data_IF_713350060482
#
_entry.id   IF_713350060482
#
_cell.length_a   1.000
_cell.length_b   1.000
_cell.length_c   1.000
_cell.angle_alpha   90.00
_cell.angle_beta   90.00
_cell.angle_gamma   90.00
#
_symmetry.space_group_name_H-M   'P 1'
#
loop_
_entity.id
_entity.type
_entity.pdbx_description
1 polymer ?
#
# COMPACT_ATOMS: atom_id res chain seq x y z
N UNK A 1 7.88 -27.22 -6.96
CA UNK A 1 7.43 -26.05 -7.46
C UNK A 1 8.32 -25.36 -8.20
N UNK A 2 8.30 -24.48 -9.21
CA UNK A 2 8.82 -23.35 -10.42
C UNK A 2 10.13 -22.68 -9.46
N UNK A 3 11.11 -22.76 -9.82
CA UNK A 3 11.88 -21.41 -9.20
C UNK A 3 11.13 -20.20 -9.68
N UNK A 4 11.07 -19.79 -8.33
CA UNK A 4 10.28 -18.39 -8.72
C UNK A 4 11.12 -17.01 -8.89
N UNK A 5 10.51 -15.99 -9.63
CA UNK A 5 10.77 -15.41 -10.67
C UNK A 5 10.70 -13.27 -10.16
N UNK A 6 11.10 -12.82 -10.20
CA UNK A 6 11.07 -11.30 -10.46
C UNK A 6 9.47 -10.82 -10.54
N UNK A 7 8.39 -11.63 -11.24
CA UNK A 7 7.26 -11.33 -12.00
C UNK A 7 6.58 -12.13 -10.87
N UNK A 8 7.17 -12.82 -10.26
CA UNK A 8 5.94 -13.55 -9.44
C UNK A 8 6.26 -12.59 -8.21
N UNK A 9 7.19 -11.76 -7.56
CA UNK A 9 7.28 -10.48 -6.82
C UNK A 9 6.41 -9.59 -7.23
N UNK A 10 6.66 -9.23 -8.08
CA UNK A 10 6.08 -7.81 -8.49
C UNK A 10 4.68 -8.35 -8.86
N UNK A 11 3.59 -9.07 -9.11
CA UNK A 11 2.66 -9.84 -8.82
C UNK A 11 1.69 -10.11 -7.43
N UNK A 12 2.59 -9.96 -6.20
CA UNK A 12 2.76 -10.10 -5.42
C UNK A 12 2.52 -8.59 -4.82
N UNK A 13 3.17 -7.58 -4.79
CA UNK A 13 3.75 -6.39 -4.16
C UNK A 13 3.04 -4.97 -5.21
N UNK A 14 2.20 -5.28 -6.89
CA UNK A 14 1.94 -4.22 -7.50
C UNK A 14 0.57 -3.85 -6.65
N UNK A 15 -0.37 -4.88 -6.47
CA UNK A 15 -1.78 -4.06 -5.63
C UNK A 15 -1.18 -3.74 -4.32
N UNK A 16 -0.01 -3.63 -3.58
CA UNK A 16 -0.07 -3.14 -2.47
C UNK A 16 -0.60 -2.15 -2.21
N UNK A 17 -2.21 -1.78 -0.77
CA UNK A 17 -2.11 -0.85 -0.24
C UNK A 17 -1.54 -1.04 0.98
N UNK A 18 -1.28 0.18 2.17
CA UNK A 18 -1.32 0.17 3.44
C UNK A 18 -2.05 -1.32 4.19
N UNK A 19 -2.92 -1.13 4.23
CA UNK A 19 -3.88 -1.95 4.79
C UNK A 19 -3.33 -3.51 4.35
N UNK A 20 -2.50 -3.91 3.37
CA UNK A 20 -2.81 -5.04 3.13
C UNK A 20 -1.15 -5.64 2.83
N UNK A 21 0.08 -4.12 3.17
CA UNK A 21 0.89 -4.56 3.01
C UNK A 21 1.75 -5.83 3.93
N UNK A 22 1.32 -5.62 5.14
CA UNK A 22 2.08 -6.95 6.37
C UNK A 22 1.79 -8.40 5.63
N UNK A 23 0.42 -8.57 5.18
CA UNK A 23 -0.08 -9.97 4.58
C UNK A 23 0.73 -9.91 2.77
N UNK A 24 1.09 -9.17 2.38
CA UNK A 24 1.87 -9.32 1.42
C UNK A 24 3.36 -9.60 1.76
N UNK A 25 4.01 -8.64 2.26
CA UNK A 25 5.13 -9.08 3.06
C UNK A 25 5.57 -10.30 3.49
N UNK A 26 4.70 -11.03 3.92
CA UNK A 26 4.43 -12.40 4.64
C UNK A 26 4.48 -13.29 3.42
N UNK A 27 3.59 -13.38 2.03
CA UNK A 27 3.50 -13.71 1.25
C UNK A 27 4.68 -14.00 0.32
N UNK A 28 5.11 -12.87 0.36
CA UNK A 28 6.75 -12.64 -0.09
C UNK A 28 7.85 -13.38 0.77
N UNK A 29 8.03 -13.28 1.84
CA UNK A 29 8.76 -13.88 2.59
C UNK A 29 8.54 -15.16 2.63
N UNK A 30 7.45 -16.03 2.44
CA UNK A 30 6.96 -17.27 1.72
C UNK A 30 7.89 -18.04 0.70
N UNK A 31 7.51 -16.89 -0.31
CA UNK A 31 8.07 -17.01 -2.04
C UNK A 31 9.89 -17.17 -1.87
N UNK A 32 10.06 -16.45 -1.21
CA UNK A 32 12.03 -16.49 -1.31
C UNK A 32 12.51 -17.64 0.25
N UNK A 33 11.52 -18.51 1.00
CA UNK A 33 12.18 -18.77 2.04
C UNK A 33 13.06 -19.74 1.77
N UNK A 34 13.53 -20.31 0.87
CA UNK A 34 14.29 -21.89 0.54
C UNK A 34 15.52 -21.36 -0.60
N UNK A 35 15.41 -19.90 -1.06
CA UNK A 35 16.47 -19.50 -1.66
C UNK A 35 17.72 -19.11 -1.14
N UNK A 36 18.78 -19.15 -1.73
CA UNK A 36 20.08 -19.03 -1.40
C UNK A 36 20.16 -17.23 -0.91
N UNK A 37 21.09 -17.34 -0.02
CA UNK A 37 21.21 -15.57 0.54
C UNK A 37 21.43 -15.10 -1.59
N UNK A 38 22.40 -14.89 -1.63
CA UNK A 38 23.01 -14.68 -2.67
C UNK A 38 21.85 -14.93 -3.85
N UNK A 39 20.79 -15.41 -3.96
CA UNK A 39 20.02 -15.46 -5.17
C UNK A 39 19.53 -13.86 -5.41
N UNK A 40 19.22 -13.59 -6.67
CA UNK A 40 19.14 -12.56 -6.92
C UNK A 40 17.41 -12.23 -6.46
N UNK A 41 16.60 -13.12 -6.92
CA UNK A 41 15.31 -13.25 -6.58
C UNK A 41 14.90 -12.57 -4.97
N UNK A 42 15.52 -13.54 -4.43
CA UNK A 42 15.62 -13.17 -2.66
C UNK A 42 16.08 -12.10 -2.27
N UNK A 43 17.37 -11.76 -3.04
CA UNK A 43 17.68 -10.04 -2.26
C UNK A 43 16.21 -8.77 -3.29
N UNK A 44 15.72 -9.23 -4.18
CA UNK A 44 14.80 -8.17 -4.85
C UNK A 44 13.32 -8.54 -3.55
N UNK A 45 13.27 -9.88 -3.24
CA UNK A 45 11.93 -10.10 -2.07
C UNK A 45 12.65 -9.03 -1.34
N UNK A 46 13.26 -9.71 -0.31
CA UNK A 46 14.02 -8.28 0.69
C UNK A 46 13.75 -7.22 0.57
N UNK A 47 14.38 -6.32 -0.39
CA UNK A 47 13.84 -5.39 -0.97
C UNK A 47 12.59 -4.96 -0.96
N UNK A 48 11.94 -5.53 -1.17
CA UNK A 48 10.26 -5.59 -1.33
C UNK A 48 9.36 -5.38 0.33
N UNK A 49 10.06 -6.99 0.44
CA UNK A 49 9.78 -6.76 2.12
C UNK A 49 10.16 -6.05 2.70
N UNK A 50 10.88 -4.66 3.05
CA UNK A 50 11.70 -3.55 3.33
C UNK A 50 10.48 -2.26 2.88
N UNK A 51 10.37 -2.72 1.28
CA UNK A 51 9.27 -1.66 1.20
C UNK A 51 7.51 -1.55 1.47
N UNK A 52 7.10 -3.19 1.25
CA UNK A 52 6.20 -2.93 2.17
C UNK A 52 5.55 -2.79 3.98
N UNK A 53 7.05 -3.38 4.44
CA UNK A 53 6.88 -2.80 6.12
C UNK A 53 7.17 -0.97 6.16
N UNK A 54 7.75 -0.32 4.78
CA UNK A 54 7.51 1.17 5.05
C UNK A 54 6.22 1.47 4.54
N UNK A 55 5.01 0.83 4.01
CA UNK A 55 3.58 1.09 3.20
C UNK A 55 2.77 0.64 4.08
N UNK A 56 2.98 -0.42 5.18
CA UNK A 56 2.13 -0.73 6.54
C UNK A 56 2.62 0.39 7.51
N UNK A 57 3.51 0.75 7.94
CA UNK A 57 3.85 1.79 8.54
C UNK A 57 3.57 3.40 8.70
N UNK A 58 3.68 3.57 7.01
CA UNK A 58 3.26 4.93 6.64
C UNK A 58 2.25 5.15 6.44
N UNK A 59 1.35 4.04 6.96
CA UNK A 59 -0.74 4.57 6.53
C UNK A 59 -0.73 6.01 7.40
N UNK A 60 -0.57 6.88 7.03
CA UNK A 60 -1.26 8.52 7.44
C UNK A 60 -2.47 7.78 7.16
N UNK A 61 -3.11 7.65 7.81
CA UNK A 61 -4.81 8.24 7.99
C UNK A 61 -5.07 9.43 7.35
N UNK A 62 -6.09 9.70 6.68
CA UNK A 62 -6.73 10.77 5.78
C UNK A 62 -6.68 11.82 7.18
N UNK A 63 -6.99 12.00 8.25
CA UNK A 63 -6.41 12.74 9.44
C UNK A 63 -5.23 12.77 9.62
N UNK A 64 -4.11 12.68 9.37
CA UNK A 64 -2.71 12.89 9.62
C UNK A 64 -2.30 13.80 8.34
N UNK A 65 -2.96 14.23 7.52
CA UNK A 65 -2.63 15.30 6.79
C UNK A 65 -3.31 16.48 6.94
N UNK A 66 -2.57 17.41 6.52
CA UNK A 66 -3.13 18.78 6.75
C UNK A 66 -4.15 19.10 5.94
N UNK A 67 -5.53 19.89 5.99
CA UNK A 67 -6.13 19.83 5.13
C UNK A 67 -6.22 20.50 3.80
N UNK A 68 -5.82 20.00 2.75
CA UNK A 68 -5.73 20.73 1.46
C UNK A 68 -6.19 21.66 1.55
N UNK A 69 -5.87 22.92 0.77
CA UNK A 69 -5.97 24.31 0.38
C UNK A 69 -7.01 24.37 -0.61
N UNK A 70 -8.31 24.89 -0.22
CA UNK A 70 -9.35 25.27 -1.00
C UNK A 70 -9.05 26.09 -1.94
N UNK A 71 -8.16 26.43 -2.10
CA UNK A 71 -7.33 27.20 -3.79
C UNK A 71 -7.30 26.10 -4.74
N UNK A 72 -6.83 25.20 -4.08
CA UNK A 72 -6.60 23.41 -5.03
C UNK A 72 -7.48 23.36 -5.56
N UNK A 73 -8.33 23.65 -6.68
CA UNK A 73 -9.69 22.76 -7.05
C UNK A 73 -9.09 21.81 -7.68
N UNK A 74 -9.73 20.25 -7.04
CA UNK A 74 -9.66 19.10 -7.12
C UNK A 74 -11.07 18.60 -7.90
N UNK A 75 -11.30 17.97 -9.14
CA UNK A 75 -12.35 16.98 -9.81
C UNK A 75 -13.43 18.02 -10.13
N UNK A 76 -13.39 18.63 -11.43
CA UNK A 76 -14.18 19.36 -12.41
C UNK A 76 -15.67 18.50 -12.72
N UNK A 77 -15.69 17.29 -12.01
CA UNK A 77 -17.26 16.31 -12.48
C UNK A 77 -17.25 15.28 -11.04
N UNK A 78 -18.14 15.35 -10.32
CA UNK A 78 -18.73 15.28 -8.92
C UNK A 78 -19.62 13.31 -9.34
N UNK A 79 -19.20 13.20 -7.50
CA UNK A 79 -19.18 13.88 -6.30
C UNK A 79 -18.32 13.15 -5.37
N UNK A 80 -18.46 14.09 -4.19
CA UNK A 80 -18.84 14.47 -2.88
C UNK A 80 -18.42 13.12 -2.22
N UNK A 81 -16.96 13.36 -1.47
CA UNK A 81 -16.71 13.06 0.41
C UNK A 81 -16.20 14.38 0.99
N UNK A 82 -17.57 14.72 1.82
CA UNK A 82 -16.87 16.06 2.84
C UNK A 82 -15.51 15.31 3.59
N UNK A 83 -14.55 15.92 3.50
CA UNK A 83 -13.58 15.50 4.38
C UNK A 83 -14.25 15.07 5.47
N UNK A 84 -13.36 14.03 6.16
CA UNK A 84 -13.23 13.43 7.40
C UNK A 84 -13.58 14.96 8.46
N UNK A 85 -12.92 16.02 8.03
CA UNK A 85 -12.54 17.23 9.06
C UNK A 85 -13.77 17.90 9.00
N UNK A 86 -14.88 18.01 8.09
CA UNK A 86 -16.16 18.83 7.89
C UNK A 86 -17.03 17.65 7.77
N UNK A 87 -17.87 16.79 8.15
CA UNK A 87 -18.85 16.05 7.54
C UNK A 87 -20.12 16.77 7.41
N UNK A 88 -20.22 16.50 6.65
CA UNK A 88 -21.96 17.03 6.31
C UNK A 88 -22.85 16.90 8.01
N UNK A 89 -23.91 17.42 7.75
CA UNK A 89 -25.04 17.29 9.03
C UNK A 89 -25.65 16.12 8.62
N UNK A 90 -26.20 15.23 9.79
CA UNK A 90 -27.03 13.88 9.41
C UNK A 90 -28.34 14.82 9.23
N UNK A 91 -29.04 14.01 7.38
CA UNK A 91 -30.24 14.54 7.21
C UNK A 91 -30.99 13.84 8.53
N UNK A 92 -31.71 14.69 9.30
CA UNK A 92 -32.74 14.09 9.85
C UNK A 92 -34.35 13.91 9.30
N UNK A 93 -34.44 12.26 8.85
CA UNK A 93 -35.52 11.51 8.27
C UNK A 93 -36.63 12.11 9.19
#
# INVERSE_FOLDING_TARGET
MAEPTLDDIDVLVGPATPHFAYQLRARVRELIAELPPEHPVRRYGEEKMALLDRLGHASSFAADGAAEPRTRIGWETVPSSAPAFDPLPKRTQ
#
